data_IF_658671503362
#
_entry.id   IF_658671503362
#
_cell.length_a   1.000
_cell.length_b   1.000
_cell.length_c   1.000
_cell.angle_alpha   90.00
_cell.angle_beta   90.00
_cell.angle_gamma   90.00
#
_symmetry.space_group_name_H-M   'P 1'
#
loop_
_entity.id
_entity.type
_entity.pdbx_description
1 polymer ?
#
# COMPACT_ATOMS: atom_id res chain seq x y z
N UNK A 1 -15.93 -91.64 22.37
CA UNK A 1 -16.59 -90.09 21.75
C UNK A 1 -15.84 -89.29 22.78
N UNK A 2 -14.55 -88.04 22.51
CA UNK A 2 -14.27 -87.04 23.02
C UNK A 2 -14.29 -86.13 21.75
N UNK A 3 -15.73 -85.21 21.70
CA UNK A 3 -15.65 -83.82 20.42
C UNK A 3 -14.44 -83.22 20.83
N UNK A 4 -13.90 -82.70 19.42
CA UNK A 4 -12.91 -81.48 19.65
C UNK A 4 -13.11 -80.43 20.64
N UNK A 5 -12.89 -80.04 21.51
CA UNK A 5 -12.96 -78.24 22.41
C UNK A 5 -11.78 -77.76 22.24
N UNK A 6 -11.06 -77.92 20.85
CA UNK A 6 -9.71 -77.19 20.57
C UNK A 6 -10.29 -76.11 19.73
N UNK A 7 -11.62 -76.17 18.78
CA UNK A 7 -12.04 -75.10 18.46
C UNK A 7 -12.45 -74.08 19.05
N UNK A 8 -13.30 -74.42 20.41
CA UNK A 8 -13.75 -73.72 21.79
C UNK A 8 -12.74 -72.76 22.13
N UNK A 9 -11.76 -73.61 22.13
CA UNK A 9 -10.36 -72.49 23.19
C UNK A 9 -9.60 -71.85 22.20
N UNK A 10 -9.83 -72.28 20.61
CA UNK A 10 -9.14 -71.26 19.88
C UNK A 10 -10.05 -69.93 19.25
N UNK A 11 -10.95 -70.28 19.62
CA UNK A 11 -11.76 -68.90 20.25
C UNK A 11 -12.12 -68.14 20.87
N UNK A 12 -12.05 -68.50 22.14
CA UNK A 12 -11.61 -68.19 23.15
C UNK A 12 -10.34 -66.99 23.39
N UNK A 13 -9.15 -67.60 22.89
CA UNK A 13 -7.89 -67.25 22.72
C UNK A 13 -7.97 -66.29 21.44
N UNK A 14 -8.91 -66.02 20.77
CA UNK A 14 -8.91 -64.93 19.61
C UNK A 14 -9.84 -63.93 19.72
N UNK A 15 -10.92 -64.52 20.79
CA UNK A 15 -11.72 -63.25 21.29
C UNK A 15 -10.83 -62.05 22.42
N UNK A 16 -9.77 -62.86 23.08
CA UNK A 16 -9.02 -62.65 24.55
C UNK A 16 -8.12 -61.75 23.36
N UNK A 17 -7.45 -62.10 22.69
CA UNK A 17 -6.37 -61.55 21.40
C UNK A 17 -7.16 -60.00 20.71
N UNK A 18 -8.04 -60.19 20.21
CA UNK A 18 -9.20 -59.09 19.84
C UNK A 18 -9.70 -57.98 20.50
N UNK A 19 -9.98 -58.02 22.15
CA UNK A 19 -10.23 -57.09 22.79
C UNK A 19 -8.83 -56.73 23.49
N UNK A 20 -7.87 -57.44 23.47
CA UNK A 20 -6.63 -56.54 23.80
C UNK A 20 -6.16 -56.03 22.81
N UNK A 21 -6.54 -55.92 21.49
CA UNK A 21 -6.08 -55.65 20.51
C UNK A 21 -6.60 -53.77 20.49
N UNK A 22 -8.08 -53.93 20.73
CA UNK A 22 -9.11 -53.09 20.25
C UNK A 22 -9.33 -51.87 21.51
N UNK A 23 -8.67 -52.48 22.62
CA UNK A 23 -8.08 -51.45 24.20
C UNK A 23 -7.04 -51.02 23.92
N UNK A 24 -5.84 -51.30 23.03
CA UNK A 24 -4.61 -50.63 22.71
C UNK A 24 -5.19 -49.67 21.89
N UNK A 25 -5.45 -49.94 20.84
CA UNK A 25 -6.02 -49.16 19.79
C UNK A 25 -7.19 -47.83 19.95
N UNK A 26 -7.94 -48.30 21.23
CA UNK A 26 -9.02 -47.07 21.46
C UNK A 26 -8.19 -46.30 22.26
N UNK A 27 -7.46 -46.98 23.57
CA UNK A 27 -5.96 -45.89 24.70
C UNK A 27 -5.38 -44.75 23.29
N UNK A 28 -4.77 -45.24 22.13
CA UNK A 28 -3.85 -44.81 21.51
C UNK A 28 -4.78 -43.43 20.47
N UNK A 29 -6.11 -43.37 19.95
CA UNK A 29 -6.77 -42.74 19.44
C UNK A 29 -7.11 -41.17 19.97
N UNK A 30 -6.64 -41.27 21.18
CA UNK A 30 -6.84 -40.10 22.03
C UNK A 30 -5.65 -39.10 22.17
N UNK A 31 -4.68 -39.70 22.41
CA UNK A 31 -3.20 -38.97 22.60
C UNK A 31 -3.20 -38.02 21.42
N UNK A 32 -3.61 -37.48 20.13
CA UNK A 32 -3.24 -36.96 19.20
C UNK A 32 -4.41 -35.16 19.54
N UNK A 33 -5.13 -35.62 20.80
CA UNK A 33 -6.03 -34.21 21.08
C UNK A 33 -4.64 -32.80 21.95
N UNK A 34 -3.76 -33.68 22.22
CA UNK A 34 -3.05 -32.58 22.82
C UNK A 34 -2.65 -31.34 22.37
N UNK A 35 -3.09 -31.30 21.51
CA UNK A 35 -2.33 -29.35 20.51
C UNK A 35 -3.12 -27.91 21.02
N UNK A 36 -2.49 -27.53 21.97
CA UNK A 36 -3.00 -26.27 22.04
C UNK A 36 -2.35 -25.71 21.05
N UNK A 37 -3.48 -24.45 20.18
CA UNK A 37 -3.58 -23.38 19.80
C UNK A 37 -3.20 -22.41 20.12
N UNK A 38 -2.08 -21.74 19.92
CA UNK A 38 -2.04 -20.14 20.75
C UNK A 38 -2.00 -19.17 19.26
N UNK A 39 -2.38 -17.92 19.23
CA UNK A 39 -2.62 -17.28 18.66
C UNK A 39 -1.97 -16.44 18.98
N UNK A 40 -0.45 -15.83 18.39
CA UNK A 40 0.37 -14.60 18.32
C UNK A 40 -0.05 -13.59 17.59
N UNK A 41 -0.04 -12.17 18.96
CA UNK A 41 -0.16 -11.09 18.55
C UNK A 41 1.09 -10.44 18.37
N UNK A 42 1.69 -10.34 17.04
CA UNK A 42 2.74 -9.02 17.37
C UNK A 42 2.67 -7.73 16.78
N UNK A 43 2.79 -7.05 17.76
CA UNK A 43 2.40 -5.32 17.38
C UNK A 43 3.48 -4.68 17.88
N UNK A 44 4.14 -4.14 16.75
CA UNK A 44 5.29 -3.04 17.28
C UNK A 44 4.86 -1.25 16.20
N UNK A 45 5.16 -0.08 17.33
CA UNK A 45 4.71 1.02 17.21
C UNK A 45 6.48 1.64 16.23
N UNK A 46 6.56 2.13 15.02
CA UNK A 46 7.67 2.94 14.21
C UNK A 46 7.43 4.11 14.35
N UNK A 47 8.42 4.69 14.14
CA UNK A 47 8.22 6.30 13.65
C UNK A 47 8.74 6.16 12.32
N UNK A 48 8.41 7.16 11.47
CA UNK A 48 8.54 7.52 10.42
C UNK A 48 9.99 7.83 10.30
N UNK A 49 10.67 7.04 9.50
CA UNK A 49 11.98 7.60 8.98
C UNK A 49 12.10 8.14 7.25
N UNK A 50 11.06 8.44 7.30
CA UNK A 50 11.06 9.16 5.81
C UNK A 50 9.73 10.10 5.93
N UNK A 51 10.07 11.59 5.39
CA UNK A 51 8.93 12.60 4.95
C UNK A 51 9.34 13.03 3.43
N UNK A 52 8.06 13.10 3.22
CA UNK A 52 7.86 14.25 1.85
C UNK A 52 6.90 14.31 1.55
N UNK A 53 7.19 15.99 1.21
CA UNK A 53 6.29 17.16 1.09
C UNK A 53 6.63 17.40 -0.11
N UNK A 54 5.54 17.38 -1.19
CA UNK A 54 4.68 17.77 -2.71
C UNK A 54 4.38 19.14 -2.61
N UNK A 55 4.74 20.18 -2.70
CA UNK A 55 4.41 21.15 -3.34
C UNK A 55 4.11 22.12 -4.70
N UNK A 56 3.18 22.39 -5.41
CA UNK A 56 3.07 22.78 -6.34
C UNK A 56 2.66 24.32 -6.62
N UNK A 57 3.90 25.12 -7.40
CA UNK A 57 3.40 26.90 -7.72
C UNK A 57 2.90 27.11 -8.91
N UNK A 58 2.37 28.25 -9.79
CA UNK A 58 2.13 28.16 -10.96
C UNK A 58 1.85 29.75 -11.08
N UNK A 59 2.27 30.41 -12.43
CA UNK A 59 2.14 31.78 -12.93
C UNK A 59 1.55 31.89 -14.38
N UNK A 60 0.45 32.82 -14.62
CA UNK A 60 -0.12 32.98 -15.89
C UNK A 60 0.17 34.20 -16.49
N UNK A 61 0.45 34.02 -17.54
CA UNK A 61 0.49 35.53 -17.95
C UNK A 61 0.27 35.24 -19.89
N UNK A 62 -0.21 36.29 -20.45
CA UNK A 62 -0.52 36.11 -21.91
C UNK A 62 1.10 36.05 -22.47
N UNK A 63 2.03 36.38 -22.25
CA UNK A 63 3.52 36.46 -23.03
C UNK A 63 4.33 35.22 -22.09
N UNK A 64 4.87 34.41 -22.89
CA UNK A 64 5.21 32.89 -22.62
C UNK A 64 6.56 33.46 -21.70
N UNK A 65 7.36 34.15 -21.79
CA UNK A 65 8.55 34.89 -21.93
C UNK A 65 8.66 34.97 -20.37
N UNK A 66 7.74 36.19 -20.16
CA UNK A 66 7.67 37.20 -18.99
C UNK A 66 6.72 35.28 -17.88
N UNK A 67 6.16 35.06 -18.39
CA UNK A 67 5.44 33.55 -17.18
C UNK A 67 6.70 32.80 -16.80
N UNK A 68 7.58 32.94 -17.56
CA UNK A 68 8.66 31.84 -17.26
C UNK A 68 9.62 32.65 -16.40
N UNK A 69 9.80 33.81 -16.31
CA UNK A 69 10.69 34.64 -15.68
C UNK A 69 10.09 34.61 -14.65
N UNK A 70 9.02 35.30 -14.09
CA UNK A 70 8.28 35.30 -12.67
C UNK A 70 7.89 33.78 -12.25
N UNK A 71 7.91 32.57 -13.04
CA UNK A 71 8.36 30.81 -12.73
C UNK A 71 9.36 31.40 -11.79
N UNK A 72 10.37 31.79 -12.66
CA UNK A 72 11.99 31.51 -11.99
C UNK A 72 12.38 32.30 -11.00
N UNK A 73 12.02 33.31 -10.69
CA UNK A 73 12.03 33.90 -9.91
C UNK A 73 11.36 33.78 -8.69
N UNK A 74 9.59 32.94 -8.37
CA UNK A 74 9.33 32.77 -7.59
C UNK A 74 10.23 31.14 -7.08
N UNK A 75 10.36 30.29 -7.78
CA UNK A 75 11.29 28.94 -7.69
C UNK A 75 12.40 29.68 -7.04
N UNK A 76 13.34 30.92 -7.22
CA UNK A 76 14.51 31.03 -6.39
C UNK A 76 14.37 31.36 -4.57
N UNK A 77 12.81 32.35 -4.58
CA UNK A 77 12.35 33.07 -3.27
C UNK A 77 11.80 31.28 -2.69
N UNK A 78 11.22 30.44 -2.90
CA UNK A 78 10.93 29.37 -2.38
C UNK A 78 12.13 28.74 -2.00
N UNK A 79 13.35 28.53 -2.85
CA UNK A 79 14.40 27.73 -2.17
C UNK A 79 15.00 28.58 -1.37
N UNK A 80 15.11 29.85 -1.74
CA UNK A 80 15.90 30.73 -0.59
C UNK A 80 14.77 30.24 1.09
N UNK A 81 13.68 30.42 0.77
CA UNK A 81 12.96 30.34 2.49
C UNK A 81 13.31 28.79 2.89
N UNK A 82 13.39 27.98 1.51
CA UNK A 82 13.46 26.75 2.61
C UNK A 82 14.96 26.39 2.95
N UNK A 83 15.60 26.65 2.27
CA UNK A 83 16.93 26.67 3.01
C UNK A 83 17.41 27.72 4.40
N UNK A 84 16.33 28.79 4.42
CA UNK A 84 16.30 29.28 5.28
C UNK A 84 15.81 28.81 6.63
N UNK A 85 14.85 27.92 6.49
CA UNK A 85 14.00 27.27 7.46
C UNK A 85 15.04 25.51 8.07
N UNK A 86 16.18 25.49 7.44
CA UNK A 86 17.24 24.63 8.14
C UNK A 86 16.89 23.28 6.94
N UNK A 87 16.12 23.14 5.64
CA UNK A 87 16.29 22.57 4.58
C UNK A 87 17.15 22.49 3.87
N UNK A 88 18.23 21.00 3.83
CA UNK A 88 19.40 21.09 3.39
C UNK A 88 18.70 21.20 1.35
N UNK A 89 19.73 21.49 0.44
CA UNK A 89 19.43 22.02 -0.54
C UNK A 89 19.65 20.85 -1.54
N UNK A 90 20.08 19.69 -0.87
CA UNK A 90 20.18 18.36 -1.91
C UNK A 90 18.85 17.88 -1.82
N UNK A 91 17.75 18.22 -0.62
CA UNK A 91 16.61 17.63 0.04
C UNK A 91 15.49 18.32 -0.63
N UNK A 92 15.81 19.26 -1.98
CA UNK A 92 15.07 20.07 -2.38
C UNK A 92 15.00 20.01 -3.70
N UNK A 93 13.69 18.90 -4.35
CA UNK A 93 14.05 18.71 -5.67
C UNK A 93 12.88 19.63 -6.84
N UNK A 94 12.97 20.13 -7.51
CA UNK A 94 12.46 20.61 -8.44
C UNK A 94 12.13 19.87 -9.59
N UNK A 95 10.84 19.83 -9.68
CA UNK A 95 10.36 19.14 -11.54
C UNK A 95 10.73 20.12 -12.81
N UNK A 96 10.51 19.44 -13.82
CA UNK A 96 10.51 20.57 -14.84
C UNK A 96 9.33 21.21 -15.08
N UNK A 97 9.13 22.54 -15.74
CA UNK A 97 8.32 23.97 -15.91
C UNK A 97 7.42 22.67 -16.68
N UNK A 98 6.35 22.58 -16.80
CA UNK A 98 5.09 22.05 -17.39
C UNK A 98 3.88 23.48 -18.11
N UNK A 99 4.40 23.80 -19.60
CA UNK A 99 3.41 25.14 -19.56
C UNK A 99 2.33 24.28 -20.65
N UNK A 100 0.98 25.12 -20.42
CA UNK A 100 0.10 24.96 -20.97
C UNK A 100 -0.68 26.02 -21.46
N UNK A 101 -1.31 26.27 -22.89
CA UNK A 101 -2.51 27.15 -23.12
C UNK A 101 -3.42 27.54 -22.60
N UNK A 102 -4.10 28.25 -22.41
CA UNK A 102 -5.10 28.15 -21.57
C UNK A 102 -6.33 29.04 -22.26
N UNK A 103 -7.63 28.55 -22.92
CA UNK A 103 -8.62 29.01 -23.18
C UNK A 103 -9.78 29.36 -22.71
N UNK A 104 -10.74 29.96 -22.95
CA UNK A 104 -11.79 30.38 -22.38
C UNK A 104 -12.54 29.89 -23.62
N UNK A 105 -14.08 29.86 -23.03
CA UNK A 105 -14.85 28.61 -24.58
C UNK A 105 -16.14 29.55 -24.10
N UNK A 106 -16.61 30.25 -24.66
CA UNK A 106 -17.94 30.48 -24.64
C UNK A 106 -19.38 29.77 -25.15
N UNK A 107 -20.32 29.35 -24.29
CA UNK A 107 -21.44 28.27 -25.46
C UNK A 107 -22.47 29.07 -25.26
N UNK A 108 -23.09 28.17 -26.93
CA UNK A 108 -24.43 29.41 -26.82
C UNK A 108 -25.79 28.58 -25.66
N UNK A 109 -26.87 28.89 -26.17
CA UNK A 109 -27.65 28.31 -25.42
C UNK A 109 -27.66 26.95 -25.53
N UNK A 110 -27.77 26.03 -26.41
CA UNK A 110 -27.70 24.97 -26.68
C UNK A 110 -26.52 24.14 -26.49
N UNK A 111 -25.65 24.88 -26.36
CA UNK A 111 -24.73 24.08 -25.31
C UNK A 111 -23.01 24.09 -26.35
N UNK A 112 -22.95 24.25 -27.41
CA UNK A 112 -22.87 24.59 -28.69
C UNK A 112 -21.27 25.32 -28.26
N UNK A 113 -20.51 24.98 -28.36
CA UNK A 113 -19.11 26.35 -28.80
C UNK A 113 -19.15 27.26 -29.47
N UNK A 114 -19.35 28.36 -28.76
CA UNK A 114 -19.41 29.57 -29.49
C UNK A 114 -18.41 30.39 -29.93
N UNK A 115 -17.29 29.92 -29.18
CA UNK A 115 -16.01 30.99 -29.44
C UNK A 115 -14.85 30.51 -28.40
N UNK A 116 -13.51 30.81 -29.13
CA UNK A 116 -12.14 29.99 -27.64
C UNK A 116 -11.67 30.97 -28.21
N UNK A 117 -11.45 31.61 -27.08
CA UNK A 117 -10.64 32.93 -26.37
C UNK A 117 -9.34 32.71 -26.09
N UNK A 118 -8.13 32.81 -26.86
CA UNK A 118 -6.58 32.64 -25.62
C UNK A 118 -6.87 33.75 -24.25
N UNK A 119 -6.37 33.10 -23.48
CA UNK A 119 -6.09 33.67 -22.26
C UNK A 119 -4.58 33.83 -21.36
N UNK A 120 -4.05 33.13 -22.55
CA UNK A 120 -2.51 33.22 -21.81
C UNK A 120 -1.68 31.71 -21.61
N UNK A 121 -0.30 31.55 -21.35
CA UNK A 121 0.24 30.62 -20.92
C UNK A 121 0.26 30.57 -19.14
N UNK A 122 -0.23 29.04 -19.07
CA UNK A 122 -0.58 29.03 -17.57
C UNK A 122 0.99 28.05 -17.02
N UNK A 123 1.97 28.38 -16.39
CA UNK A 123 3.06 27.38 -16.22
C UNK A 123 3.01 27.06 -15.09
N UNK A 124 3.32 25.94 -14.76
CA UNK A 124 3.73 25.20 -13.08
C UNK A 124 4.55 24.40 -13.54
N UNK A 125 5.31 23.90 -11.64
CA UNK A 125 6.46 23.68 -11.10
C UNK A 125 5.94 22.95 -9.87
N UNK A 126 6.40 21.61 -9.68
CA UNK A 126 6.66 21.22 -8.15
C UNK A 126 7.65 21.42 -7.95
N UNK A 127 7.80 21.20 -6.71
CA UNK A 127 8.84 21.36 -5.84
C UNK A 127 8.46 19.87 -4.52
N UNK A 128 9.42 19.03 -4.51
CA UNK A 128 9.55 17.77 -3.72
C UNK A 128 10.62 17.99 -2.74
N UNK A 129 10.04 17.78 -0.97
CA UNK A 129 11.33 17.71 0.02
C UNK A 129 10.98 16.48 0.45
N UNK A 130 12.30 15.39 0.45
CA UNK A 130 12.94 14.39 1.19
C UNK A 130 13.96 14.38 2.21
N UNK A 131 13.17 13.92 3.58
CA UNK A 131 13.77 13.99 4.63
C UNK A 131 13.98 12.92 5.65
#
# INVERSE_FOLDING_TARGET
MMKNNVNSLIIGIAVVLAAFLFSNAFKNRNQSNDTISVTGLGKKDFVSDLIVWSSSFSKKNMNLKEAYAALDKDREIIKSYLISKGIPESNIVFSAVNINKDFEYTYDGNGNTRQQIFTGFSLSQNVQIES
#
